data_IF_517529774452
#
_entry.id   IF_517529774452
#
_cell.length_a   1.000
_cell.length_b   1.000
_cell.length_c   1.000
_cell.angle_alpha   90.00
_cell.angle_beta   90.00
_cell.angle_gamma   90.00
#
_symmetry.space_group_name_H-M   'P 1'
#
loop_
_entity.id
_entity.type
_entity.pdbx_description
1 polymer ?
#
# COMPACT_ATOMS: atom_id res chain seq x y z
N UNK A 1 4.70 19.15 9.29
CA UNK A 1 4.09 19.11 7.75
C UNK A 1 3.47 17.55 8.15
N UNK A 2 2.28 17.18 7.26
CA UNK A 2 1.25 15.96 7.84
C UNK A 2 1.24 15.55 6.34
N UNK A 3 0.93 14.58 6.04
CA UNK A 3 0.50 13.76 5.21
C UNK A 3 -1.10 12.78 4.97
N UNK A 4 -1.72 13.23 3.87
CA UNK A 4 -3.23 12.44 4.13
C UNK A 4 -3.09 10.67 4.06
N UNK A 5 -1.76 10.04 4.11
CA UNK A 5 -1.54 8.64 4.56
C UNK A 5 -1.16 8.82 6.02
N UNK A 6 -1.00 9.44 6.61
CA UNK A 6 -0.13 9.43 7.62
C UNK A 6 -0.75 8.67 9.18
N UNK A 7 -0.23 7.86 9.34
CA UNK A 7 -0.68 7.44 10.83
C UNK A 7 -1.39 7.83 11.97
N UNK A 8 -0.87 8.68 12.27
CA UNK A 8 -1.32 9.58 13.63
C UNK A 8 -2.61 10.20 13.29
N UNK A 9 -3.16 10.49 11.70
CA UNK A 9 -4.27 11.16 11.30
C UNK A 9 -5.24 10.70 12.23
N UNK A 10 -5.28 9.11 12.29
CA UNK A 10 -6.46 8.47 12.57
C UNK A 10 -6.47 8.30 13.70
N UNK A 11 -5.33 7.97 14.28
CA UNK A 11 -5.04 7.83 16.45
C UNK A 11 -5.22 9.36 17.34
N UNK A 12 -4.88 9.95 16.29
CA UNK A 12 -5.50 11.46 17.11
C UNK A 12 -6.52 12.33 16.77
N UNK A 13 -7.58 11.30 16.41
CA UNK A 13 -8.68 11.98 16.05
C UNK A 13 -8.57 13.75 15.00
N UNK A 14 -7.42 13.74 14.12
CA UNK A 14 -7.23 15.02 13.48
C UNK A 14 -7.89 15.03 12.33
N UNK A 15 -8.43 16.58 12.04
CA UNK A 15 -9.07 16.81 10.66
C UNK A 15 -7.98 17.07 9.19
N UNK A 16 -7.89 16.65 8.18
CA UNK A 16 -7.70 17.26 7.03
C UNK A 16 -8.24 17.96 6.41
N UNK A 17 -7.52 19.21 6.77
CA UNK A 17 -7.85 20.34 5.46
C UNK A 17 -7.65 20.33 4.59
N UNK A 18 -8.30 21.33 3.65
CA UNK A 18 -8.69 21.21 2.15
C UNK A 18 -7.83 22.25 1.55
N UNK A 19 -6.83 21.65 1.05
CA UNK A 19 -6.31 22.61 0.08
C UNK A 19 -6.72 22.94 -1.21
N UNK A 20 -7.52 23.55 -1.40
CA UNK A 20 -8.48 24.28 -2.39
C UNK A 20 -7.91 25.07 -3.31
N UNK A 21 -6.65 26.00 -3.31
CA UNK A 21 -5.95 26.59 -4.04
C UNK A 21 -4.26 25.86 -5.12
N UNK A 22 -4.80 24.06 -4.36
CA UNK A 22 -3.56 23.13 -4.91
C UNK A 22 -1.99 23.56 -4.80
N UNK A 23 -1.90 24.38 -3.70
CA UNK A 23 -0.35 24.46 -3.12
C UNK A 23 0.49 23.41 -3.44
N UNK A 24 -0.48 21.83 -2.89
CA UNK A 24 0.38 21.12 -2.94
C UNK A 24 0.09 20.13 -4.49
N UNK A 25 1.40 19.48 -4.69
CA UNK A 25 0.99 18.92 -6.22
C UNK A 25 -0.01 17.43 -5.65
N UNK A 26 -1.12 16.98 -6.63
CA UNK A 26 -1.36 15.57 -6.53
C UNK A 26 -0.08 14.76 -6.34
N UNK A 27 -0.33 13.99 -5.16
CA UNK A 27 0.50 12.69 -5.54
C UNK A 27 -0.16 11.33 -5.95
N UNK A 28 -0.50 11.16 -6.27
CA UNK A 28 -1.30 9.65 -6.46
C UNK A 28 0.33 8.54 -6.42
N UNK A 29 0.03 7.30 -5.77
CA UNK A 29 0.51 5.99 -5.68
C UNK A 29 0.32 4.99 -7.11
N UNK A 30 1.37 5.15 -7.52
CA UNK A 30 1.71 3.95 -8.39
C UNK A 30 2.86 3.02 -8.43
N UNK A 31 2.73 1.93 -8.97
CA UNK A 31 3.66 0.51 -8.93
C UNK A 31 4.77 1.39 -10.49
N UNK A 32 5.91 0.82 -10.11
CA UNK A 32 6.88 1.09 -10.89
C UNK A 32 7.45 0.27 -10.90
N UNK A 33 8.20 -0.08 -12.51
CA UNK A 33 8.46 -1.14 -12.88
C UNK A 33 9.55 -1.24 -13.91
N UNK A 34 10.56 -1.97 -13.57
CA UNK A 34 12.19 -1.70 -14.74
C UNK A 34 11.28 -2.22 -16.03
N UNK A 35 11.45 -1.58 -17.06
CA UNK A 35 10.91 -2.11 -18.56
C UNK A 35 11.85 -3.13 -18.80
N UNK A 36 12.96 -3.48 -18.73
CA UNK A 36 13.42 -5.21 -18.93
C UNK A 36 12.71 -6.33 -18.63
N UNK A 37 12.63 -6.17 -17.15
CA UNK A 37 12.06 -7.01 -16.39
C UNK A 37 10.15 -7.34 -16.58
N UNK A 38 10.01 -6.15 -16.96
CA UNK A 38 8.30 -6.54 -17.73
C UNK A 38 8.63 -6.86 -18.93
N UNK A 39 9.42 -7.37 -19.95
CA UNK A 39 9.49 -7.39 -20.96
C UNK A 39 9.80 -8.65 -20.85
N UNK A 40 10.50 -9.29 -19.83
CA UNK A 40 10.82 -10.86 -19.26
C UNK A 40 10.24 -11.56 -18.40
N UNK A 41 9.50 -10.94 -17.71
CA UNK A 41 7.91 -11.17 -17.34
C UNK A 41 6.87 -10.07 -17.56
N UNK A 42 6.06 -10.47 -18.63
CA UNK A 42 4.79 -9.39 -18.92
C UNK A 42 3.41 -9.86 -17.75
N UNK A 43 3.43 -10.91 -17.53
CA UNK A 43 2.29 -11.35 -16.39
C UNK A 43 2.47 -10.41 -14.83
N UNK A 44 3.52 -9.69 -14.76
CA UNK A 44 3.68 -8.91 -13.96
C UNK A 44 2.68 -7.44 -13.79
N UNK A 45 2.72 -6.99 -15.38
CA UNK A 45 1.72 -6.05 -15.70
C UNK A 45 0.28 -5.87 -15.11
N UNK A 46 -0.51 -7.27 -14.86
CA UNK A 46 -1.52 -7.49 -14.95
C UNK A 46 -1.45 -7.69 -13.12
N UNK A 47 -0.83 -8.68 -12.86
CA UNK A 47 -0.11 -8.77 -10.65
C UNK A 47 -0.34 -6.88 -10.40
N UNK A 48 0.61 -6.53 -10.70
CA UNK A 48 1.24 -5.28 -9.94
C UNK A 48 -0.44 -4.18 -10.44
N UNK A 49 -0.95 -4.22 -11.23
CA UNK A 49 -1.86 -3.02 -11.69
C UNK A 49 -3.28 -3.64 -10.64
N UNK A 50 -3.76 -4.97 -10.65
CA UNK A 50 -4.40 -5.31 -9.32
C UNK A 50 -3.69 -4.85 -7.84
N UNK A 51 -2.66 -4.60 -7.13
CA UNK A 51 -2.14 -4.23 -6.12
C UNK A 51 -2.18 -2.74 -6.62
N UNK A 52 -2.02 -2.28 -7.35
CA UNK A 52 -1.91 -0.62 -7.27
C UNK A 52 -3.75 0.00 -7.19
N UNK A 53 -4.84 -0.90 -7.63
CA UNK A 53 -6.18 -0.38 -7.42
C UNK A 53 -6.04 -0.61 -6.16
N UNK A 54 -5.87 -1.88 -5.45
CA UNK A 54 -6.56 -1.55 -3.79
C UNK A 54 -5.77 -0.34 -2.78
N UNK A 55 -4.69 -0.21 -3.21
CA UNK A 55 -3.45 0.63 -2.31
C UNK A 55 -4.85 2.17 -2.71
N UNK A 56 -5.84 2.24 -1.78
CA UNK A 56 -6.54 3.23 -1.72
C UNK A 56 -5.84 4.33 -0.66
N UNK A 57 -6.29 5.49 -0.97
CA UNK A 57 -5.33 6.36 0.63
C UNK A 57 -6.38 5.68 2.21
N UNK A 58 -7.58 5.23 1.95
CA UNK A 58 -7.72 4.50 2.90
C UNK A 58 -6.90 3.48 3.15
N UNK A 59 -6.72 2.71 2.63
CA UNK A 59 -6.48 1.29 2.62
C UNK A 59 -4.32 1.43 2.79
N UNK A 60 -4.16 2.32 3.20
CA UNK A 60 -2.99 2.78 3.21
C UNK A 60 -2.50 3.27 4.45
N UNK A 61 -3.64 4.48 5.04
CA UNK A 61 -3.82 4.66 6.27
C UNK A 61 -4.06 3.36 6.95
N UNK A 62 -4.73 2.70 6.99
CA UNK A 62 -5.19 1.37 8.00
C UNK A 62 -3.66 0.55 7.79
N UNK A 63 -3.40 -0.04 6.92
CA UNK A 63 -1.76 -0.65 6.86
C UNK A 63 -0.59 0.08 7.64
N UNK A 64 -0.88 1.52 7.31
CA UNK A 64 0.11 2.43 7.96
C UNK A 64 -0.11 2.01 9.34
N UNK A 65 -1.34 2.05 9.77
CA UNK A 65 -1.49 2.03 11.33
C UNK A 65 -1.05 0.66 11.81
N UNK A 66 -1.28 -0.24 10.95
CA UNK A 66 -0.87 -1.79 11.86
C UNK A 66 0.18 -1.65 12.32
N UNK A 67 1.48 -1.20 11.15
CA UNK A 67 3.27 -0.66 11.40
C UNK A 67 3.34 0.25 12.12
N UNK A 68 2.99 1.30 12.24
CA UNK A 68 3.59 2.71 12.62
C UNK A 68 2.94 2.81 14.28
N UNK A 69 1.60 2.54 14.33
CA UNK A 69 1.21 2.53 15.61
C UNK A 69 0.85 1.42 16.73
N UNK A 70 0.50 0.27 16.23
CA UNK A 70 0.44 -0.98 16.74
C UNK A 70 1.68 -2.43 16.31
N UNK A 71 2.75 -1.08 15.84
CA UNK A 71 4.25 -2.22 15.82
C UNK A 71 4.30 -3.81 15.34
N UNK A 72 2.70 -4.31 14.33
CA UNK A 72 3.18 -5.28 13.45
C UNK A 72 4.44 -5.17 12.70
N UNK A 73 4.85 -6.40 12.05
CA UNK A 73 5.75 -6.68 11.32
C UNK A 73 5.66 -6.27 9.88
N UNK A 74 5.89 -5.46 9.22
CA UNK A 74 5.95 -4.82 7.84
C UNK A 74 5.34 -5.78 6.93
N UNK A 75 6.37 -7.47 6.89
CA UNK A 75 6.30 -8.55 6.25
C UNK A 75 4.90 -9.58 6.46
N UNK A 76 4.55 -8.92 7.70
CA UNK A 76 3.48 -10.00 8.00
C UNK A 76 2.10 -9.44 7.66
N UNK A 77 2.18 -7.86 7.49
CA UNK A 77 1.17 -7.08 7.12
C UNK A 77 0.57 -7.49 5.74
N UNK A 78 1.67 -6.53 4.65
CA UNK A 78 2.04 -6.89 3.67
C UNK A 78 1.17 -8.29 3.14
N UNK A 79 1.74 -9.28 3.97
CA UNK A 79 1.09 -10.74 3.43
C UNK A 79 0.14 -10.92 3.61
N UNK A 80 -0.45 -10.90 5.00
CA UNK A 80 -1.92 -10.88 4.83
C UNK A 80 -2.87 -9.81 4.07
N UNK A 81 -2.43 -8.66 3.78
CA UNK A 81 -2.81 -8.23 2.42
C UNK A 81 -3.15 -8.41 1.01
N UNK A 82 -2.10 -9.10 1.17
CA UNK A 82 -2.13 -9.97 -0.31
C UNK A 82 -2.92 -11.11 -0.27
N UNK A 83 -2.51 -11.78 0.71
CA UNK A 83 -3.49 -13.56 0.60
C UNK A 83 -5.09 -12.65 0.96
N UNK A 84 -5.45 -12.13 1.83
CA UNK A 84 -6.67 -11.21 1.98
C UNK A 84 -7.51 -11.06 0.57
N UNK A 85 -6.56 -10.28 -0.25
CA UNK A 85 -7.30 -9.81 -1.35
C UNK A 85 -6.70 -10.97 -2.81
N UNK A 86 -6.26 -12.02 -2.31
CA UNK A 86 -6.27 -13.38 -3.23
C UNK A 86 -4.88 -13.02 -4.17
N UNK A 87 -4.20 -12.22 -3.57
CA UNK A 87 -2.62 -11.99 -4.90
C UNK A 87 -1.63 -12.27 -4.23
N UNK A 88 -1.54 -13.38 -3.28
CA UNK A 88 -0.31 -14.07 -2.84
C UNK A 88 -1.51 -15.30 -2.60
N UNK A 89 -0.50 -16.77 -2.75
CA UNK A 89 -1.16 -17.99 -2.12
C UNK A 89 -0.88 -18.12 -0.17
N UNK A 90 -1.62 -18.68 0.08
CA UNK A 90 -1.12 -19.16 1.22
C UNK A 90 0.12 -20.60 1.16
N UNK A 91 1.49 -19.83 2.33
CA UNK A 91 2.37 -20.69 1.62
C UNK A 91 2.16 -22.25 2.03
N UNK A 92 2.23 -22.84 1.04
CA UNK A 92 2.72 -24.14 0.91
C UNK A 92 4.37 -23.84 2.05
N UNK A 93 3.95 -24.59 2.94
CA UNK A 93 5.62 -24.59 3.65
C UNK A 93 6.03 -25.73 2.89
N UNK A 94 7.03 -25.26 2.01
CA UNK A 94 8.60 -25.94 1.66
C UNK A 94 8.96 -26.01 3.01
N UNK A 95 8.59 -27.50 3.51
CA UNK A 95 9.25 -28.36 4.80
C UNK A 95 10.63 -28.52 3.62
N UNK A 96 11.56 -28.47 4.87
CA UNK A 96 12.97 -29.07 4.86
C UNK A 96 12.82 -30.49 4.51
#
# INVERSE_FOLDING_TARGET
IGYSTDPPLVALDLVMLNDARGLFQSSPLAVAVRTPLLREYPALEGLLAQVSTLLTQETVLELGQQVGIHGEDPEVVARRFLTENNLAGKRRLFGR
#
